data_IF_669773608716
#
_entry.id   IF_669773608716
#
_cell.length_a   1.000
_cell.length_b   1.000
_cell.length_c   1.000
_cell.angle_alpha   90.00
_cell.angle_beta   90.00
_cell.angle_gamma   90.00
#
_symmetry.space_group_name_H-M   'P 1'
#
loop_
_entity.id
_entity.type
_entity.pdbx_description
1 polymer ?
#
# COMPACT_ATOMS: atom_id res chain seq x y z
N UNK A 1 4.18 7.10 -10.72
CA UNK A 1 3.32 6.20 -10.08
C UNK A 1 3.41 5.86 -8.68
N UNK A 2 3.35 6.66 -7.35
CA UNK A 2 3.56 6.39 -6.13
C UNK A 2 2.36 6.29 -5.71
N UNK A 3 1.90 5.30 -4.07
CA UNK A 3 1.19 5.33 -3.50
C UNK A 3 1.37 5.87 -1.93
N UNK A 4 0.86 6.33 -1.55
CA UNK A 4 0.95 6.76 -0.10
C UNK A 4 0.67 5.63 0.60
N UNK A 5 1.73 5.07 1.65
CA UNK A 5 1.53 4.59 2.65
C UNK A 5 1.82 4.79 4.23
N UNK A 6 0.32 4.66 5.14
CA UNK A 6 1.00 5.00 6.22
C UNK A 6 1.24 3.52 7.56
N UNK A 7 2.22 3.58 7.74
CA UNK A 7 3.15 3.02 8.80
C UNK A 7 2.74 3.44 10.29
N UNK A 8 1.68 2.95 11.19
CA UNK A 8 1.19 3.31 12.36
C UNK A 8 1.90 1.63 13.45
N UNK A 9 2.55 2.95 14.10
CA UNK A 9 3.23 1.77 15.32
C UNK A 9 2.15 1.58 16.42
N UNK A 10 2.19 0.34 16.70
CA UNK A 10 1.06 -0.20 17.71
C UNK A 10 1.91 -1.11 18.81
N UNK A 11 1.64 -0.82 19.53
CA UNK A 11 2.11 -2.09 20.63
C UNK A 11 1.46 -3.18 20.76
N UNK A 12 2.26 -4.27 20.66
CA UNK A 12 1.53 -5.72 20.54
C UNK A 12 0.73 -6.22 21.96
N UNK A 13 -0.40 -5.88 21.93
CA UNK A 13 -1.13 -5.88 23.36
C UNK A 13 -2.47 -6.49 22.38
N UNK A 14 -3.60 -6.87 23.43
CA UNK A 14 -4.62 -6.78 22.68
C UNK A 14 -5.72 -5.84 22.67
N UNK A 15 -6.40 -5.35 21.60
CA UNK A 15 -7.29 -4.25 21.51
C UNK A 15 -6.72 -3.65 20.66
N UNK A 16 -5.38 -2.93 20.53
CA UNK A 16 -4.70 -1.91 19.60
C UNK A 16 -5.08 -2.07 18.53
N UNK A 17 -4.75 -3.14 17.85
CA UNK A 17 -5.09 -2.85 16.27
C UNK A 17 -6.29 -3.18 16.18
N UNK A 18 -7.56 -3.51 16.89
CA UNK A 18 -8.89 -2.93 17.10
C UNK A 18 -9.49 -1.07 17.23
N UNK A 19 -8.37 -0.72 18.13
CA UNK A 19 -8.28 0.40 18.15
C UNK A 19 -8.35 1.54 17.10
N UNK A 20 -7.47 0.94 16.47
CA UNK A 20 -6.52 1.94 14.76
C UNK A 20 -7.79 1.39 13.92
N UNK A 21 -8.23 0.20 13.70
CA UNK A 21 -9.71 0.23 12.68
C UNK A 21 -10.49 0.66 12.70
N UNK A 22 -10.91 0.47 14.47
CA UNK A 22 -12.42 1.51 14.71
C UNK A 22 -11.97 3.11 14.56
N UNK A 23 -10.79 3.28 14.78
CA UNK A 23 -10.97 4.94 14.63
C UNK A 23 -10.97 5.36 12.79
N UNK A 24 -10.27 4.49 12.05
CA UNK A 24 -10.31 4.73 10.73
C UNK A 24 -11.61 4.50 10.26
N UNK A 25 -12.61 3.45 11.08
CA UNK A 25 -14.13 3.39 10.27
C UNK A 25 -15.13 4.35 11.04
N UNK A 26 -14.74 4.76 12.24
CA UNK A 26 -15.14 6.10 12.61
C UNK A 26 -15.22 7.33 12.29
N UNK A 27 -14.07 7.63 11.22
CA UNK A 27 -13.46 8.57 10.59
C UNK A 27 -14.14 8.59 9.07
N UNK A 28 -14.88 7.46 8.73
CA UNK A 28 -15.43 7.02 6.99
C UNK A 28 -14.03 6.92 6.46
N UNK A 29 -12.92 6.10 7.09
CA UNK A 29 -12.08 5.68 6.15
C UNK A 29 -11.63 4.53 5.72
N UNK A 30 -11.85 4.11 4.56
CA UNK A 30 -11.80 2.64 4.13
C UNK A 30 -10.32 2.25 3.70
N UNK A 31 -9.87 1.02 4.10
CA UNK A 31 -9.22 0.23 4.24
C UNK A 31 -8.53 -0.77 2.80
N UNK A 32 -7.96 -0.36 1.77
CA UNK A 32 -7.40 -0.70 0.86
C UNK A 32 -6.55 -1.91 0.33
N UNK A 33 -5.96 -1.78 1.38
CA UNK A 33 -4.50 -3.33 1.71
C UNK A 33 -3.78 -3.13 3.28
N UNK A 34 -3.78 -3.90 3.92
CA UNK A 34 -3.29 -3.86 5.04
C UNK A 34 -1.76 -4.86 5.29
N UNK A 35 -0.87 -5.10 6.42
CA UNK A 35 -0.02 -5.70 6.40
C UNK A 35 0.21 -5.49 8.03
N UNK A 36 0.34 -6.43 8.69
CA UNK A 36 0.69 -6.34 10.23
C UNK A 36 2.08 -7.17 9.92
N UNK A 37 3.58 -6.46 10.54
CA UNK A 37 4.68 -6.92 10.64
C UNK A 37 4.89 -7.02 12.25
N UNK A 38 5.25 -7.83 12.73
CA UNK A 38 5.40 -8.56 14.16
C UNK A 38 6.67 -8.35 14.48
N UNK A 39 6.88 -7.74 15.12
CA UNK A 39 8.25 -7.55 16.02
C UNK A 39 7.77 -7.90 17.47
N UNK A 40 8.87 -8.42 18.56
CA UNK A 40 8.78 -8.88 19.65
C UNK A 40 7.65 -7.69 20.69
N UNK A 41 8.28 -6.74 20.47
CA UNK A 41 7.15 -5.67 21.68
C UNK A 41 6.28 -5.06 20.94
N UNK A 42 6.55 -4.33 19.82
CA UNK A 42 5.59 -3.74 18.69
C UNK A 42 5.31 -4.84 17.53
N UNK A 43 4.15 -3.72 16.78
CA UNK A 43 3.84 -3.97 15.64
C UNK A 43 4.20 -2.87 14.84
N UNK A 44 3.96 -3.31 13.43
CA UNK A 44 4.17 -2.14 12.45
C UNK A 44 2.89 -2.58 11.31
N UNK A 45 1.85 -1.64 11.58
CA UNK A 45 0.55 -2.01 10.45
C UNK A 45 0.52 -0.97 9.49
N UNK A 46 0.93 -1.52 8.33
CA UNK A 46 1.31 -0.86 7.06
C UNK A 46 -0.40 -0.71 6.70
N UNK A 47 -1.00 0.87 6.02
CA UNK A 47 -2.17 0.95 5.40
C UNK A 47 -2.13 1.64 4.34
N UNK A 48 -2.87 1.08 3.21
CA UNK A 48 -3.69 1.92 2.48
C UNK A 48 -4.74 2.02 2.30
N UNK A 49 -4.93 3.49 2.45
CA UNK A 49 -6.71 4.06 2.82
C UNK A 49 -6.54 5.06 1.51
N UNK A 50 -8.17 4.81 1.29
CA UNK A 50 -9.14 6.15 0.23
C UNK A 50 -8.80 7.80 0.81
N UNK A 51 -8.77 7.94 1.84
CA UNK A 51 -8.37 9.11 2.36
C UNK A 51 -7.10 9.32 3.40
N UNK A 52 -6.12 9.43 2.83
CA UNK A 52 -4.69 9.52 3.36
C UNK A 52 -4.79 10.95 4.73
N UNK A 53 -4.81 11.97 4.38
CA UNK A 53 -4.76 13.09 5.10
C UNK A 53 -5.97 12.91 6.72
N UNK A 54 -6.98 12.63 6.03
CA UNK A 54 -7.98 11.99 6.93
C UNK A 54 -7.65 11.10 8.09
N UNK A 55 -7.05 9.93 7.17
CA UNK A 55 -6.64 8.65 8.19
C UNK A 55 -5.47 9.46 9.14
N UNK A 56 -4.37 9.72 8.74
CA UNK A 56 -2.92 10.32 9.19
C UNK A 56 -4.10 11.37 10.64
N UNK A 57 -4.83 12.20 10.08
CA UNK A 57 -5.37 12.79 11.11
C UNK A 57 -5.71 12.61 12.64
N UNK A 58 -6.66 11.79 11.97
CA UNK A 58 -7.74 10.59 13.06
C UNK A 58 -6.09 9.80 13.80
N UNK A 59 -5.53 9.31 13.79
CA UNK A 59 -4.71 8.45 14.25
C UNK A 59 -3.65 9.43 15.23
N UNK A 60 -3.24 9.82 14.39
CA UNK A 60 -2.28 11.25 15.25
C UNK A 60 -3.39 11.64 16.65
N UNK A 61 -4.39 12.15 16.38
CA UNK A 61 -5.12 12.67 16.94
C UNK A 61 -5.25 11.99 18.38
N UNK A 62 -5.32 10.84 18.13
CA UNK A 62 -5.49 9.04 19.26
C UNK A 62 -4.18 9.13 19.88
N UNK A 63 -3.62 9.99 19.16
CA UNK A 63 -2.29 9.49 19.76
C UNK A 63 -1.23 8.59 19.18
N UNK A 64 -1.26 7.80 18.39
CA UNK A 64 -0.62 7.09 17.47
C UNK A 64 -0.01 7.74 17.03
N UNK A 65 1.37 7.03 16.57
CA UNK A 65 2.58 7.28 15.88
C UNK A 65 2.34 6.50 14.20
N UNK A 66 2.69 7.95 13.50
CA UNK A 66 2.54 7.42 12.34
C UNK A 66 3.31 8.03 11.32
N UNK A 67 3.84 7.21 10.23
CA UNK A 67 5.13 7.83 9.13
C UNK A 67 4.66 7.62 8.21
N UNK A 68 5.12 8.05 7.30
CA UNK A 68 4.64 7.69 5.54
C UNK A 68 5.48 7.57 4.80
N UNK A 69 5.35 6.46 3.75
CA UNK A 69 6.25 5.86 2.90
C UNK A 69 5.31 5.49 1.68
N UNK A 70 6.14 5.74 0.60
CA UNK A 70 6.05 5.50 -0.72
C UNK A 70 6.00 4.26 -1.15
N UNK A 71 5.33 3.99 -2.03
CA UNK A 71 5.00 2.68 -2.34
C UNK A 71 4.46 2.51 -4.18
N UNK A 72 4.85 1.14 -4.24
CA UNK A 72 4.12 0.95 -5.44
C UNK A 72 2.78 0.03 -5.83
N UNK A 73 2.14 0.11 -6.31
CA UNK A 73 0.59 -0.73 -6.77
C UNK A 73 1.02 -1.06 -8.04
N UNK A 74 1.57 -2.69 -8.04
CA UNK A 74 1.57 -3.01 -9.52
C UNK A 74 0.16 -4.29 -9.78
N UNK A 75 -0.44 -4.44 -10.92
CA UNK A 75 -1.20 -5.31 -11.37
C UNK A 75 -0.72 -6.15 -11.68
N UNK A 76 -1.02 -7.18 -11.71
CA UNK A 76 0.03 -8.75 -11.82
C UNK A 76 -1.75 -9.51 -11.98
N UNK A 77 -1.44 -10.69 -13.28
CA UNK A 77 -2.10 -11.92 -13.48
C UNK A 77 -2.16 -12.35 -12.09
N UNK A 78 -3.43 -12.65 -12.34
CA UNK A 78 -3.82 -14.13 -10.62
C UNK A 78 -3.93 -15.52 -11.52
N UNK A 79 -3.04 -16.16 -11.71
CA UNK A 79 -2.63 -17.21 -12.12
C UNK A 79 -1.18 -17.69 -11.70
N UNK A 80 -0.75 -18.84 -11.60
CA UNK A 80 -0.09 -19.26 -11.00
C UNK A 80 1.27 -19.02 -12.07
N UNK A 81 2.64 -18.60 -11.56
CA UNK A 81 3.72 -17.50 -12.14
C UNK A 81 3.50 -15.93 -12.55
N UNK A 82 2.47 -15.47 -12.20
CA UNK A 82 1.84 -14.47 -12.29
C UNK A 82 2.97 -13.29 -11.62
N UNK A 83 3.04 -13.49 -10.21
CA UNK A 83 3.94 -12.65 -9.03
C UNK A 83 5.36 -13.16 -9.56
N UNK A 84 5.78 -14.53 -9.83
CA UNK A 84 6.89 -14.59 -10.62
C UNK A 84 7.55 -13.71 -11.73
N UNK A 85 6.69 -13.75 -12.43
CA UNK A 85 6.84 -12.49 -13.68
C UNK A 85 7.50 -10.93 -13.16
N UNK A 86 6.64 -10.65 -11.96
CA UNK A 86 6.93 -9.52 -11.49
C UNK A 86 7.92 -9.24 -11.00
N UNK A 87 8.58 -10.39 -9.81
CA UNK A 87 9.63 -10.23 -9.62
C UNK A 87 10.60 -10.97 -10.48
N UNK A 88 10.61 -11.12 -11.64
CA UNK A 88 11.80 -11.65 -12.54
C UNK A 88 12.03 -10.18 -13.55
N UNK A 89 11.28 -9.36 -13.60
CA UNK A 89 11.59 -8.14 -14.03
C UNK A 89 12.27 -7.40 -13.25
N UNK A 90 11.95 -7.03 -11.83
CA UNK A 90 12.13 -6.37 -11.04
C UNK A 90 14.16 -7.38 -10.74
N UNK A 91 14.19 -8.33 -10.88
CA UNK A 91 15.58 -9.20 -10.61
C UNK A 91 16.50 -8.95 -11.76
N UNK A 92 15.88 -8.98 -13.12
CA UNK A 92 16.63 -8.36 -14.28
C UNK A 92 17.66 -7.04 -14.12
N UNK A 93 16.49 -6.14 -13.41
CA UNK A 93 17.36 -4.45 -13.31
C UNK A 93 17.96 -4.78 -11.67
N UNK A 94 18.35 -5.90 -11.13
CA UNK A 94 18.89 -6.22 -9.92
C UNK A 94 17.80 -4.71 -8.62
N UNK A 95 16.51 -4.69 -8.70
CA UNK A 95 16.28 -3.93 -7.66
C UNK A 95 15.31 -5.22 -6.62
N UNK A 96 15.99 -5.03 -5.49
CA UNK A 96 15.38 -5.11 -4.27
C UNK A 96 14.19 -4.64 -3.76
N UNK A 97 13.54 -5.83 -3.08
CA UNK A 97 12.10 -5.80 -2.63
C UNK A 97 12.29 -5.87 -1.58
N UNK A 98 11.99 -5.16 -0.57
CA UNK A 98 11.80 -4.58 1.26
C UNK A 98 11.03 -5.12 1.80
N UNK A 99 9.68 -5.16 1.42
CA UNK A 99 8.69 -5.99 1.40
C UNK A 99 7.28 -5.83 0.37
N UNK A 100 6.36 -6.48 0.54
CA UNK A 100 5.53 -6.81 -0.22
C UNK A 100 3.65 -7.02 0.12
N UNK A 101 2.89 -6.78 -0.57
CA UNK A 101 1.52 -7.23 0.09
C UNK A 101 0.49 -7.05 -0.45
N UNK A 102 -0.65 -8.14 -0.33
CA UNK A 102 -1.76 -7.83 -1.47
C UNK A 102 -2.30 -6.98 -1.20
N UNK A 103 -3.51 -6.20 -2.13
CA UNK A 103 -4.26 -5.29 -1.92
C UNK A 103 -5.92 -6.15 -1.63
N UNK A 104 -7.18 -4.95 -1.00
CA UNK A 104 -8.33 -5.55 -0.83
C UNK A 104 -8.72 -4.65 -2.21
N UNK A 105 -8.71 -5.14 -3.29
CA UNK A 105 -9.48 -3.98 -4.45
C UNK A 105 -10.23 -5.13 -4.92
N UNK A 106 -11.90 -4.79 -5.05
CA UNK A 106 -12.23 -5.30 -6.31
C UNK A 106 -11.90 -5.19 -7.92
N UNK A 107 -11.29 -6.28 -7.73
CA UNK A 107 -10.31 -6.12 -9.32
C UNK A 107 -11.21 -6.74 -10.45
N UNK A 108 -10.29 -6.48 -11.74
CA UNK A 108 -10.65 -7.09 -13.01
C UNK A 108 -10.95 -8.59 -12.69
N UNK A 109 -11.80 -9.38 -13.24
CA UNK A 109 -11.38 -11.01 -12.91
C UNK A 109 -9.84 -11.23 -13.11
N UNK A 110 -9.09 -12.62 -12.55
CA UNK A 110 -7.91 -12.85 -12.84
C UNK A 110 -6.84 -11.82 -12.72
N UNK A 111 -7.17 -10.91 -12.04
CA UNK A 111 -5.84 -9.79 -11.72
C UNK A 111 -5.57 -9.75 -10.08
N UNK A 112 -5.15 -9.44 -9.61
CA UNK A 112 -4.48 -9.04 -8.26
C UNK A 112 -3.62 -7.65 -8.16
N UNK A 113 -3.46 -7.16 -7.36
CA UNK A 113 -2.63 -5.94 -6.66
C UNK A 113 -1.71 -6.21 -5.69
N UNK A 114 -0.54 -5.54 -6.02
CA UNK A 114 0.28 -5.82 -4.96
C UNK A 114 1.19 -4.84 -4.54
N UNK A 115 1.33 -4.32 -3.77
CA UNK A 115 1.99 -3.18 -3.00
C UNK A 115 3.89 -3.81 -2.66
N UNK A 116 4.23 -3.13 -3.10
CA UNK A 116 5.95 -3.38 -3.44
C UNK A 116 6.47 -1.87 -2.52
N UNK A 117 7.36 -2.46 -1.68
CA UNK A 117 8.35 -1.39 -1.44
C UNK A 117 9.86 -1.86 -1.95
N UNK A 118 10.40 -0.49 -2.54
CA UNK A 118 11.55 -1.38 -3.01
C UNK A 118 12.68 -0.09 -2.60
N UNK A 119 14.06 -0.41 -3.07
CA UNK A 119 14.85 1.06 -2.08
C UNK A 119 15.07 2.24 -3.26
N UNK A 120 15.00 1.84 -4.48
CA UNK A 120 14.86 2.57 -5.77
C UNK A 120 13.64 2.57 -6.60
N UNK A 121 12.47 3.50 -6.18
CA UNK A 121 11.53 3.57 -6.17
C UNK A 121 11.67 3.48 -8.10
N UNK A 122 12.29 4.85 -8.39
CA UNK A 122 12.54 5.09 -10.16
C UNK A 122 13.11 4.23 -10.63
N UNK A 123 13.80 3.25 -10.30
CA UNK A 123 14.01 2.11 -11.24
C UNK A 123 13.04 1.10 -11.37
N UNK A 124 12.30 0.62 -9.92
CA UNK A 124 11.53 -0.02 -10.14
C UNK A 124 10.04 -0.08 -11.28
N UNK A 125 10.13 1.67 -11.30
CA UNK A 125 8.97 2.25 -11.79
C UNK A 125 9.56 1.53 -13.53
N UNK A 126 10.59 1.98 -14.27
CA UNK A 126 10.75 1.55 -15.07
C UNK A 126 10.87 0.05 -15.79
N UNK A 127 11.00 -0.63 -14.23
CA UNK A 127 11.70 -1.71 -15.16
C UNK A 127 10.81 -2.84 -14.98
N UNK A 128 9.09 -2.33 -13.89
CA UNK A 128 7.78 -2.97 -14.29
C UNK A 128 7.21 -1.78 -15.51
N UNK A 129 7.41 -0.91 -15.71
CA UNK A 129 6.72 -0.32 -16.92
C UNK A 129 7.07 -0.92 -18.41
N UNK A 130 8.36 -0.96 -18.38
CA UNK A 130 9.40 -1.62 -19.77
C UNK A 130 8.70 -3.39 -20.02
N UNK A 131 8.23 -3.96 -18.80
CA UNK A 131 7.66 -5.42 -18.84
C UNK A 131 6.67 -5.68 -19.05
N UNK A 132 5.77 -4.07 -19.10
CA UNK A 132 4.67 -4.06 -19.28
C UNK A 132 3.75 -4.04 -18.34
N UNK A 133 4.05 -4.30 -17.07
CA UNK A 133 2.83 -4.60 -15.96
C UNK A 133 2.44 -2.88 -15.63
N UNK A 134 1.06 -2.64 -15.31
CA UNK A 134 0.15 -1.42 -15.03
C UNK A 134 0.38 -1.34 -13.65
N UNK A 135 0.61 -0.08 -13.70
CA UNK A 135 0.82 0.38 -12.22
C UNK A 135 -0.27 1.12 -11.90
N UNK A 136 -0.81 1.26 -10.91
CA UNK A 136 -2.18 1.83 -10.11
C UNK A 136 -2.28 2.54 -9.38
N UNK A 137 -3.04 3.51 -9.05
CA UNK A 137 -3.66 3.99 -7.81
C UNK A 137 -4.64 3.25 -6.90
N UNK A 138 -4.51 3.18 -5.99
CA UNK A 138 -5.40 2.25 -5.05
C UNK A 138 -6.37 3.10 -4.75
N UNK A 139 -6.42 4.35 -4.25
CA UNK A 139 -7.77 5.13 -3.95
C UNK A 139 -8.05 5.36 -5.61
N UNK A 140 -8.94 4.59 -5.83
CA UNK A 140 -9.59 4.77 -6.98
C UNK A 140 -10.80 5.80 -7.14
N UNK A 141 -10.96 6.46 -6.05
CA UNK A 141 -11.66 7.61 -6.24
C UNK A 141 -10.93 9.25 -5.34
N UNK A 142 -10.37 9.27 -6.98
CA UNK A 142 -10.19 10.67 -7.02
C UNK A 142 -11.24 11.56 -6.61
N UNK A 143 -10.74 12.73 -5.93
CA UNK A 143 -12.02 13.77 -5.41
C UNK A 143 -11.82 14.80 -6.89
N UNK A 144 -12.89 15.63 -7.08
CA UNK A 144 -12.74 16.13 -8.25
C UNK A 144 -11.20 16.93 -8.25
N UNK A 145 -10.86 17.33 -7.18
CA UNK A 145 -9.63 18.04 -7.03
C UNK A 145 -8.62 17.40 -7.18
N UNK A 146 -8.11 15.89 -7.25
CA UNK A 146 -7.69 15.21 -7.78
C UNK A 146 -7.24 15.07 -9.35
N UNK A 147 -8.64 14.80 -9.90
CA UNK A 147 -8.76 14.87 -11.20
C UNK A 147 -8.25 16.01 -12.04
N UNK A 148 -8.49 17.40 -11.37
CA UNK A 148 -8.13 18.28 -11.80
C UNK A 148 -6.66 18.82 -11.76
N UNK A 149 -5.55 18.24 -10.43
CA UNK A 149 -4.39 18.09 -10.70
C UNK A 149 -3.65 17.60 -11.53
N UNK A 150 -4.72 16.49 -11.98
CA UNK A 150 -4.04 15.43 -12.73
C UNK A 150 -3.96 15.83 -14.38
N UNK A 151 -4.59 16.77 -14.82
CA UNK A 151 -4.55 17.60 -15.85
C UNK A 151 -3.26 18.88 -15.77
#
# INVERSE_FOLDING_TARGET
MTVKQLSVFIENRPGRLSAVTKILGDNDVNIRAMSLADTKDFGILRLIVDDFEKAVSALKTEGFSVTTTQVLAVEINDRPGGLSEAMKALYNDNISVEYMYSAFINTKENTAYLILRVENVTAALEALSEAGFALCLLYTSPSPRDVEESR
#
